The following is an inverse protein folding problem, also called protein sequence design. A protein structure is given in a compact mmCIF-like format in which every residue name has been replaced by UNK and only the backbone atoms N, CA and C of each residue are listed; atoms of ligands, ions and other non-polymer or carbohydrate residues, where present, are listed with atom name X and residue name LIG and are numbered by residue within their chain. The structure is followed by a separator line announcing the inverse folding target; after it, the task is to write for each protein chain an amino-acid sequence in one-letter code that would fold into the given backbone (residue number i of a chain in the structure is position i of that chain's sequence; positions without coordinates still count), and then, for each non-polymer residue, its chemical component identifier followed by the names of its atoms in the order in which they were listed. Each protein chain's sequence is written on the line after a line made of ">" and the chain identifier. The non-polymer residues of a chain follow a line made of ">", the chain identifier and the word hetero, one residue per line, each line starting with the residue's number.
data_IF_649590388464
#
_entry.id   IF_649590388464
#
_cell.length_a   1.000
_cell.length_b   1.000
_cell.length_c   1.000
_cell.angle_alpha   90.00
_cell.angle_beta   90.00
_cell.angle_gamma   90.00
#
_symmetry.space_group_name_H-M   'P 1'
#
loop_
_entity.id
_entity.type
_entity.pdbx_description
1 polymer ?
#
# COMPACT_ATOMS: atom_id res chain seq x y z
N UNK A 1 37.56 -29.95 41.80
CA UNK A 1 37.69 -29.37 41.16
C UNK A 1 37.03 -28.75 40.13
N UNK A 2 36.61 -27.33 40.70
CA UNK A 2 35.23 -26.11 40.63
C UNK A 2 35.61 -25.55 39.10
N UNK A 3 34.60 -25.50 37.88
CA UNK A 3 34.78 -24.85 37.15
C UNK A 3 34.65 -23.44 36.90
N UNK A 4 35.16 -22.68 36.86
CA UNK A 4 35.15 -21.36 36.88
C UNK A 4 34.35 -21.16 35.60
N UNK A 5 32.94 -20.79 36.12
CA UNK A 5 31.87 -19.60 35.17
C UNK A 5 32.46 -18.42 34.81
N UNK A 6 33.10 -18.23 33.42
CA UNK A 6 33.21 -16.61 33.48
C UNK A 6 32.41 -16.11 32.94
N UNK A 7 31.26 -15.23 34.04
CA UNK A 7 30.52 -13.83 33.50
C UNK A 7 31.30 -13.15 32.95
N UNK A 8 30.99 -13.67 31.46
CA UNK A 8 30.98 -12.40 30.63
C UNK A 8 29.82 -11.14 30.89
N UNK A 9 30.60 -10.47 31.35
CA UNK A 9 29.75 -8.74 31.60
C UNK A 9 29.32 -8.45 30.26
N UNK A 10 28.23 -8.73 29.72
CA UNK A 10 27.66 -7.71 28.51
C UNK A 10 27.41 -6.81 29.12
N UNK A 11 28.14 -5.56 28.86
CA UNK A 11 28.18 -4.01 29.14
C UNK A 11 26.85 -3.67 28.28
N UNK A 12 25.42 -3.41 29.12
CA UNK A 12 24.40 -2.88 28.64
C UNK A 12 25.29 -1.11 28.24
N UNK A 13 24.86 -1.21 26.91
CA UNK A 13 25.34 0.09 26.74
C UNK A 13 24.27 0.59 26.05
N UNK A 14 23.67 1.86 26.81
CA UNK A 14 22.36 2.09 26.55
C UNK A 14 21.88 2.33 24.98
N UNK A 15 20.87 1.33 24.26
CA UNK A 15 20.80 1.58 22.85
C UNK A 15 20.85 2.99 22.75
N UNK A 16 21.51 3.59 21.57
CA UNK A 16 21.24 4.84 21.20
C UNK A 16 20.20 5.59 20.44
N UNK A 17 19.67 6.49 21.25
CA UNK A 17 18.23 6.81 20.85
C UNK A 17 18.18 7.72 19.13
N UNK A 18 17.32 6.95 18.69
CA UNK A 18 16.76 6.85 17.08
C UNK A 18 15.74 7.40 16.87
N UNK A 19 15.82 8.89 17.21
CA UNK A 19 14.38 9.44 16.27
C UNK A 19 14.01 9.55 14.94
N UNK A 20 12.82 9.36 14.35
CA UNK A 20 12.26 8.94 13.25
C UNK A 20 10.79 9.31 13.15
N UNK A 21 10.63 10.27 11.97
CA UNK A 21 8.91 10.66 11.86
C UNK A 21 7.99 9.78 11.37
N UNK A 22 9.11 8.11 11.54
CA UNK A 22 7.92 7.30 10.73
C UNK A 22 9.05 5.80 10.61
N UNK A 23 7.92 4.72 10.58
CA UNK A 23 8.80 3.65 10.62
C UNK A 23 9.53 3.24 9.41
N UNK A 24 10.54 2.69 9.78
CA UNK A 24 11.05 2.18 8.24
C UNK A 24 10.82 0.60 7.54
N UNK A 25 10.74 0.55 6.57
CA UNK A 25 10.33 -0.72 5.85
C UNK A 25 11.00 -2.38 6.90
N UNK A 26 10.68 -2.76 7.02
CA UNK A 26 10.60 -4.51 7.89
C UNK A 26 10.27 -4.11 9.30
N UNK A 27 9.86 -2.27 9.90
CA UNK A 27 9.61 -2.34 11.08
C UNK A 27 8.26 -3.12 11.64
N UNK A 28 8.64 -3.50 12.78
CA UNK A 28 7.03 -4.19 13.54
C UNK A 28 6.36 -3.08 14.19
N UNK A 29 5.27 -2.72 13.75
CA UNK A 29 4.46 -2.16 14.82
C UNK A 29 3.12 -2.51 15.44
N UNK A 30 2.91 -2.03 16.12
CA UNK A 30 1.58 -1.85 16.84
C UNK A 30 1.02 -0.57 16.44
N UNK A 31 -0.28 -0.58 16.30
CA UNK A 31 -1.63 0.34 15.68
C UNK A 31 -2.78 -0.18 16.10
N UNK A 32 -3.85 1.24 15.97
CA UNK A 32 -5.16 1.05 16.06
C UNK A 32 -6.03 1.95 15.03
N UNK A 33 -6.83 2.12 14.45
CA UNK A 33 -7.72 3.03 13.66
C UNK A 33 -7.80 3.62 14.23
N UNK A 34 -7.97 5.10 14.09
CA UNK A 34 -8.01 6.48 14.89
C UNK A 34 -9.29 7.05 13.92
N UNK A 35 -10.45 6.71 13.80
CA UNK A 35 -11.61 7.32 13.02
C UNK A 35 -11.14 9.23 13.02
N UNK A 36 -11.33 9.61 14.23
CA UNK A 36 -11.26 10.94 14.97
C UNK A 36 -10.19 11.78 13.80
N UNK A 37 -8.82 11.33 13.73
CA UNK A 37 -7.53 11.83 12.89
C UNK A 37 -7.83 11.51 11.52
N UNK A 38 -8.81 10.35 11.38
CA UNK A 38 -8.99 10.46 9.76
C UNK A 38 -10.17 11.60 9.14
N UNK A 39 -10.95 11.83 10.03
CA UNK A 39 -12.09 12.65 9.90
C UNK A 39 -11.47 14.43 9.95
N UNK A 40 -10.16 14.42 10.72
CA UNK A 40 -9.67 15.70 10.69
C UNK A 40 -8.82 15.54 9.13
N UNK A 41 -8.54 14.80 8.99
CA UNK A 41 -7.38 14.92 7.62
C UNK A 41 -8.59 15.09 6.55
N UNK A 42 -9.06 14.34 6.28
CA UNK A 42 -10.52 14.67 5.26
C UNK A 42 -11.14 15.94 5.59
N UNK A 43 -10.79 16.87 6.63
CA UNK A 43 -11.64 17.88 6.78
C UNK A 43 -12.83 17.72 7.24
N UNK A 44 -13.73 16.40 7.74
CA UNK A 44 -15.10 16.84 7.82
C UNK A 44 -15.85 16.68 8.95
N UNK A 45 -16.63 17.95 8.98
CA UNK A 45 -16.90 18.20 10.83
C UNK A 45 -18.11 17.27 10.72
N UNK A 46 -17.66 16.02 12.13
CA UNK A 46 -18.12 15.45 12.91
C UNK A 46 -19.62 15.99 13.64
N UNK A 47 -20.57 15.67 12.89
CA UNK A 47 -22.05 15.62 12.84
C UNK A 47 -22.13 14.72 14.24
N UNK A 48 -23.28 15.27 15.00
CA UNK A 48 -23.30 14.91 16.69
C UNK A 48 -23.75 13.54 16.20
N UNK A 49 -24.70 13.08 15.72
CA UNK A 49 -25.29 11.96 15.03
C UNK A 49 -24.07 10.73 14.85
N UNK A 50 -23.05 11.12 14.46
CA UNK A 50 -21.49 9.96 14.28
C UNK A 50 -20.59 10.13 15.53
N UNK A 51 -20.66 11.17 16.50
CA UNK A 51 -20.36 10.88 17.85
C UNK A 51 -20.06 9.72 18.42
N UNK A 52 -21.46 9.06 18.59
CA UNK A 52 -21.69 7.98 19.43
C UNK A 52 -20.62 6.96 18.85
N UNK A 53 -21.42 6.92 17.58
CA UNK A 53 -20.88 5.74 16.70
C UNK A 53 -19.41 5.59 16.70
N UNK A 54 -18.76 7.13 16.72
CA UNK A 54 -17.52 7.17 16.29
C UNK A 54 -16.46 6.57 17.81
N UNK A 55 -17.06 6.91 19.04
CA UNK A 55 -16.50 6.94 20.29
C UNK A 55 -16.36 5.36 20.52
N UNK A 56 -17.57 5.07 20.43
CA UNK A 56 -18.27 3.27 20.36
C UNK A 56 -17.65 2.57 19.52
N UNK A 57 -16.33 2.90 19.09
CA UNK A 57 -15.83 2.30 17.42
C UNK A 57 -14.53 1.41 18.46
N UNK A 58 -14.70 0.51 17.89
CA UNK A 58 -13.49 -0.54 18.87
C UNK A 58 -12.15 -0.36 18.69
N UNK A 59 -11.67 -0.10 19.54
CA UNK A 59 -10.01 0.63 19.27
C UNK A 59 -8.94 -0.79 19.77
N UNK A 60 -9.37 -1.65 18.73
CA UNK A 60 -8.43 -3.18 18.61
C UNK A 60 -7.06 -2.63 18.43
N UNK A 61 -5.99 -3.23 19.19
CA UNK A 61 -4.74 -2.94 18.91
C UNK A 61 -3.91 -4.07 17.58
N UNK A 62 -3.96 -3.70 16.58
CA UNK A 62 -3.45 -4.72 15.79
C UNK A 62 -1.61 -5.00 15.44
N UNK A 63 -0.73 -5.73 14.97
CA UNK A 63 0.24 -5.93 14.80
C UNK A 63 0.77 -6.04 13.31
N UNK A 64 1.82 -5.35 12.89
CA UNK A 64 1.93 -5.46 11.41
C UNK A 64 3.15 -5.00 11.40
N UNK A 65 3.88 -5.43 10.48
CA UNK A 65 5.30 -4.77 9.77
C UNK A 65 5.05 -4.35 8.46
N UNK A 66 6.13 -3.14 8.40
CA UNK A 66 6.11 -2.23 7.31
C UNK A 66 6.81 -2.92 5.98
N UNK A 67 5.39 -2.99 4.96
CA UNK A 67 5.83 -3.49 3.73
C UNK A 67 6.68 -2.67 2.97
N UNK A 68 6.33 -1.85 2.30
CA UNK A 68 5.89 -0.28 1.16
C UNK A 68 7.30 0.58 2.26
N UNK A 69 8.20 0.93 1.07
CA UNK A 69 8.29 2.47 1.43
C UNK A 69 7.16 3.86 1.28
N UNK A 70 6.89 4.20 1.68
CA UNK A 70 6.05 5.33 1.93
C UNK A 70 5.78 6.13 0.31
N UNK A 71 4.86 5.95 -0.57
CA UNK A 71 5.04 6.32 -1.97
C UNK A 71 4.85 7.58 -1.60
N UNK A 72 5.13 8.71 -0.56
CA UNK A 72 5.20 9.80 -0.49
C UNK A 72 6.48 10.38 0.12
N UNK A 73 7.01 10.95 -0.04
CA UNK A 73 8.48 11.22 0.72
C UNK A 73 8.18 11.96 1.74
N UNK A 74 9.15 12.05 3.12
CA UNK A 74 8.67 12.65 3.97
C UNK A 74 9.04 13.62 4.12
N UNK A 75 8.06 14.72 3.79
CA UNK A 75 8.14 16.12 3.47
C UNK A 75 7.91 16.93 5.16
N UNK A 76 8.70 17.58 6.26
CA UNK A 76 8.56 18.01 7.07
C UNK A 76 6.92 19.03 7.22
N UNK A 77 6.30 19.13 5.94
CA UNK A 77 5.19 19.58 5.93
C UNK A 77 4.02 19.08 5.59
N UNK A 78 3.90 17.47 5.53
CA UNK A 78 3.07 16.53 5.23
C UNK A 78 2.67 15.89 5.85
N UNK A 79 1.82 16.41 6.72
CA UNK A 79 1.50 15.72 8.11
C UNK A 79 1.02 14.02 8.54
N UNK A 80 1.00 13.45 7.14
CA UNK A 80 0.40 12.22 7.02
C UNK A 80 0.74 11.20 5.62
N UNK A 81 2.06 10.01 5.67
CA UNK A 81 2.33 9.33 5.13
C UNK A 81 1.50 8.34 4.96
N UNK A 82 1.27 7.72 3.85
CA UNK A 82 0.51 6.64 3.26
C UNK A 82 1.77 5.07 3.04
N UNK A 83 1.52 4.03 3.74
CA UNK A 83 2.34 3.32 3.64
C UNK A 83 1.16 1.65 4.01
N UNK A 84 2.00 0.93 3.53
CA UNK A 84 1.54 -0.69 3.48
C UNK A 84 2.13 -1.33 4.50
N UNK A 85 0.91 -2.04 5.34
CA UNK A 85 1.00 -3.11 6.38
C UNK A 85 0.88 -4.52 6.10
N UNK A 86 1.22 -5.22 6.31
CA UNK A 86 1.35 -6.72 6.55
C UNK A 86 1.01 -7.18 7.95
N UNK A 87 0.17 -7.37 7.89
CA UNK A 87 -0.47 -8.28 9.49
C UNK A 87 0.14 -9.37 9.58
N UNK A 88 0.19 -9.50 11.48
CA UNK A 88 0.88 -10.44 11.70
C UNK A 88 -0.03 -11.00 12.81
N UNK A 89 -0.45 -12.00 12.97
CA UNK A 89 -1.60 -13.12 13.30
C UNK A 89 -0.12 -13.90 13.99
N UNK A 90 -0.98 -14.78 15.21
CA UNK A 90 -1.10 -15.75 15.89
C UNK A 90 -1.40 -17.16 15.26
N UNK A 91 -1.25 -18.21 15.08
CA UNK A 91 -1.67 -19.27 14.44
C UNK A 91 -1.91 -19.26 12.91
N UNK A 92 -1.70 -20.43 12.24
CA UNK A 92 -2.15 -20.56 10.68
C UNK A 92 -3.60 -19.44 10.51
N UNK A 93 -3.82 -19.05 9.48
CA UNK A 93 -4.98 -18.36 8.94
C UNK A 93 -5.69 -19.06 8.55
N UNK A 94 -6.80 -19.08 9.16
CA UNK A 94 -8.13 -19.41 8.88
C UNK A 94 -8.38 -19.21 7.20
N UNK A 95 -8.97 -20.00 6.50
CA UNK A 95 -9.05 -20.23 4.94
C UNK A 95 -10.19 -18.76 4.98
N UNK A 96 -10.12 -17.88 4.21
CA UNK A 96 -11.03 -16.53 3.60
C UNK A 96 -11.29 -16.75 1.95
N UNK A 97 -12.43 -17.40 2.15
CA UNK A 97 -13.12 -17.83 0.60
C UNK A 97 -13.23 -16.20 0.06
N UNK A 98 -13.77 -14.89 0.30
CA UNK A 98 -13.93 -13.91 -0.35
C UNK A 98 -12.85 -13.34 -0.82
N UNK A 99 -11.41 -13.74 -0.39
CA UNK A 99 -10.41 -13.00 -0.94
C UNK A 99 -9.47 -13.90 -1.27
N UNK A 100 -9.72 -15.58 -1.51
CA UNK A 100 -9.11 -16.75 -1.95
C UNK A 100 -7.83 -16.71 -1.18
N UNK A 101 -8.30 -16.28 0.65
CA UNK A 101 -7.33 -16.66 0.89
C UNK A 101 -7.05 -18.30 1.47
N UNK A 102 -5.81 -19.19 1.35
CA UNK A 102 -5.50 -20.17 2.06
C UNK A 102 -4.70 -20.19 2.88
N UNK A 103 -5.03 -21.42 4.17
CA UNK A 103 -4.19 -21.24 5.16
C UNK A 103 -2.08 -21.44 5.04
N UNK A 104 -1.88 -21.75 3.77
CA UNK A 104 -0.80 -22.05 3.07
C UNK A 104 -0.07 -20.95 2.76
N UNK A 105 -0.80 -19.42 2.22
CA UNK A 105 -0.74 -18.48 1.50
C UNK A 105 -0.07 -17.50 3.12
N UNK A 106 0.66 -18.17 3.30
CA UNK A 106 1.31 -17.50 4.88
C UNK A 106 2.76 -17.69 4.91
N UNK A 107 3.96 -16.97 5.96
CA UNK A 107 4.95 -17.23 6.24
C UNK A 107 5.26 -17.63 8.02
N UNK A 108 5.55 -18.18 8.32
CA UNK A 108 6.20 -18.43 9.98
C UNK A 108 7.23 -17.20 10.22
N UNK A 109 7.29 -16.78 11.43
CA UNK A 109 8.05 -16.07 12.05
C UNK A 109 9.25 -16.98 13.11
N UNK A 110 9.80 -16.60 13.08
CA UNK A 110 11.18 -17.18 14.20
C UNK A 110 10.62 -16.63 15.52
N UNK A 111 10.39 -17.95 16.56
CA UNK A 111 11.11 -19.50 16.45
C UNK A 111 9.95 -20.65 15.80
N UNK A 112 9.03 -20.11 15.12
CA UNK A 112 8.25 -21.13 14.47
C UNK A 112 8.11 -22.05 13.00
N UNK A 113 8.61 -23.36 13.13
CA UNK A 113 8.94 -23.45 11.90
C UNK A 113 7.63 -24.69 11.25
N UNK A 114 6.95 -24.67 11.76
CA UNK A 114 5.57 -25.44 11.10
C UNK A 114 4.96 -24.48 10.22
N UNK A 115 5.05 -24.66 8.73
CA UNK A 115 4.51 -24.42 7.51
C UNK A 115 3.44 -25.45 6.56
N UNK A 116 2.77 -25.33 5.67
CA UNK A 116 2.15 -26.22 5.43
C UNK A 116 3.27 -26.22 3.86
N UNK A 117 3.65 -25.70 3.36
CA UNK A 117 4.75 -25.25 2.68
C UNK A 117 5.83 -25.52 2.74
N UNK A 118 6.45 -25.93 3.50
CA UNK A 118 7.74 -26.13 4.74
C UNK A 118 8.48 -24.77 4.44
N UNK A 119 7.71 -23.24 4.28
CA UNK A 119 8.78 -22.22 4.26
C UNK A 119 9.21 -21.90 5.30
N UNK A 120 10.73 -21.14 5.33
CA UNK A 120 11.58 -20.82 6.49
C UNK A 120 11.29 -20.24 6.93
N UNK A 121 10.94 -20.03 8.37
CA UNK A 121 10.38 -18.91 8.64
C UNK A 121 11.46 -17.26 8.58
N UNK A 122 10.99 -16.54 8.92
CA UNK A 122 11.46 -15.43 9.09
C UNK A 122 12.38 -15.04 9.79
N UNK A 123 13.46 -14.47 10.35
CA UNK A 123 14.25 -13.99 11.15
C UNK A 123 13.81 -12.28 11.69
N UNK A 124 13.96 -12.15 13.21
CA UNK A 124 13.56 -11.06 13.42
C UNK A 124 15.34 -10.53 14.10
N UNK A 125 15.75 -9.30 14.46
CA UNK A 125 16.65 -8.87 15.10
C UNK A 125 16.66 -9.40 16.55
N UNK A 126 15.34 -9.21 17.26
CA UNK A 126 15.42 -10.15 18.29
C UNK A 126 13.67 -10.91 18.69
N UNK A 127 13.88 -11.88 19.19
CA UNK A 127 12.43 -12.85 19.20
C UNK A 127 11.51 -12.46 19.45
N UNK A 128 9.91 -11.81 18.96
CA UNK A 128 8.99 -11.82 19.38
C UNK A 128 8.62 -12.26 20.24
N UNK A 129 7.41 -11.56 21.13
CA UNK A 129 7.04 -11.78 22.27
C UNK A 129 5.68 -12.88 22.49
N UNK A 130 5.81 -13.15 21.49
CA UNK A 130 4.29 -14.42 20.81
C UNK A 130 5.12 -15.38 20.18
N UNK A 131 4.25 -16.65 20.22
CA UNK A 131 4.56 -17.65 19.41
C UNK A 131 3.41 -18.10 18.44
N UNK A 132 4.05 -19.03 17.20
CA UNK A 132 2.99 -19.50 16.88
C UNK A 132 2.75 -18.38 15.47
N UNK A 133 3.56 -17.37 15.23
CA UNK A 133 3.65 -16.15 14.50
C UNK A 133 3.30 -16.69 13.04
N UNK A 134 2.88 -15.67 12.69
CA UNK A 134 2.62 -15.94 10.58
C UNK A 134 2.22 -14.77 10.25
N UNK A 135 3.25 -14.33 9.20
CA UNK A 135 1.93 -13.32 8.09
C UNK A 135 1.74 -13.74 6.76
N UNK A 136 0.80 -12.78 6.71
CA UNK A 136 -0.65 -13.27 5.66
C UNK A 136 0.04 -12.41 4.18
N UNK A 137 0.15 -13.42 3.52
CA UNK A 137 1.18 -13.10 2.10
C UNK A 137 0.46 -12.11 0.96
N UNK A 138 -0.93 -12.56 1.28
CA UNK A 138 -1.52 -12.00 0.14
C UNK A 138 -2.42 -10.69 0.79
N UNK A 139 -2.14 -10.42 2.31
CA UNK A 139 -3.51 -9.12 3.05
C UNK A 139 -2.21 -8.07 3.44
N UNK A 140 -2.14 -7.24 2.34
CA UNK A 140 -1.28 -6.06 2.75
C UNK A 140 -2.48 -5.40 3.26
N UNK A 141 -2.79 -3.84 3.77
CA UNK A 141 -3.48 -3.08 4.16
C UNK A 141 -3.05 -2.06 4.25
N UNK A 142 -3.33 -0.68 3.03
CA UNK A 142 -2.93 0.61 2.96
C UNK A 142 -3.23 1.44 3.67
N UNK A 143 -2.50 2.29 4.76
CA UNK A 143 -2.63 2.82 5.91
C UNK A 143 -2.05 4.51 5.78
N UNK A 144 -2.75 5.32 7.10
CA UNK A 144 -2.06 6.71 6.68
C UNK A 144 -1.69 6.82 8.35
N UNK A 145 -0.56 6.93 7.96
CA UNK A 145 0.76 7.07 9.69
C UNK A 145 0.75 8.83 9.68
N UNK A 146 0.52 9.00 10.79
CA UNK A 146 0.65 10.58 11.37
C UNK A 146 1.91 10.45 11.34
N UNK A 147 2.84 11.88 10.70
CA UNK A 147 3.93 12.12 10.63
C UNK A 147 4.47 12.36 12.41
N UNK A 148 4.85 11.55 12.95
CA UNK A 148 5.17 11.83 14.71
C UNK A 148 6.85 11.45 15.31
N UNK A 149 7.07 11.85 15.87
CA UNK A 149 8.93 11.55 15.88
C UNK A 149 8.58 10.33 16.87
N UNK A 150 8.72 9.16 16.51
CA UNK A 150 8.91 8.02 17.47
C UNK A 150 10.94 7.36 17.82
N UNK A 151 10.77 7.06 18.98
CA UNK A 151 12.11 6.01 19.02
C UNK A 151 12.14 4.94 18.70
N UNK A 152 12.83 4.49 17.88
CA UNK A 152 12.75 3.20 17.22
C UNK A 152 13.79 2.67 18.21
N UNK A 153 15.07 2.80 19.07
CA UNK A 153 16.30 2.03 19.34
C UNK A 153 15.82 0.62 19.70
N UNK A 154 14.75 0.33 20.50
CA UNK A 154 13.96 -1.22 20.46
C UNK A 154 12.99 -1.52 20.04
N UNK A 155 12.71 -1.26 18.37
CA UNK A 155 11.87 -1.36 17.10
C UNK A 155 12.38 -2.95 17.16
N UNK A 156 11.04 -3.83 16.79
CA UNK A 156 11.30 -5.13 16.25
C UNK A 156 11.62 -4.74 14.72
N UNK A 157 12.49 -5.48 14.03
CA UNK A 157 12.66 -5.41 12.56
C UNK A 157 13.03 -7.19 12.03
N UNK A 158 12.33 -7.48 10.60
CA UNK A 158 12.41 -8.36 9.96
C UNK A 158 14.02 -7.98 9.42
N UNK A 159 14.50 -9.24 9.03
CA UNK A 159 15.68 -9.39 8.44
C UNK A 159 15.81 -8.93 7.27
N UNK A 160 16.82 -8.21 6.76
CA UNK A 160 16.82 -7.84 5.10
C UNK A 160 17.09 -9.15 4.22
N UNK A 161 17.05 -9.95 4.49
CA UNK A 161 16.90 -11.34 3.64
C UNK A 161 15.92 -12.07 3.44
N UNK A 162 15.08 -12.11 4.53
CA UNK A 162 14.06 -12.62 4.81
C UNK A 162 13.29 -11.89 4.39
N UNK A 163 12.63 -10.01 4.32
CA UNK A 163 12.12 -9.65 4.35
C UNK A 163 12.11 -9.58 2.67
N UNK A 164 13.02 -9.76 1.46
CA UNK A 164 13.37 -9.63 0.19
C UNK A 164 12.62 -11.36 -0.49
N UNK A 165 12.88 -12.72 0.48
CA UNK A 165 12.50 -13.34 0.68
C UNK A 165 10.78 -13.47 0.83
N UNK A 166 9.89 -12.94 1.39
CA UNK A 166 8.96 -12.78 1.73
C UNK A 166 8.17 -11.83 0.67
N UNK A 167 9.04 -11.15 0.44
CA UNK A 167 8.19 -10.43 -1.22
C UNK A 167 8.10 -11.42 -1.99
N UNK A 168 9.25 -12.28 -2.13
CA UNK A 168 8.94 -13.55 -3.34
C UNK A 168 7.53 -14.74 -2.86
N UNK A 169 7.95 -14.59 -1.68
CA UNK A 169 6.62 -15.39 -1.09
C UNK A 169 4.84 -14.82 -1.20
N UNK A 170 4.83 -13.54 -1.42
CA UNK A 170 3.65 -12.71 -1.74
C UNK A 170 3.34 -12.74 -2.79
N UNK A 171 4.46 -12.55 -4.13
CA UNK A 171 4.23 -12.76 -5.19
C UNK A 171 3.89 -14.06 -5.93
N UNK A 172 4.34 -15.38 -5.35
CA UNK A 172 3.88 -16.52 -5.46
C UNK A 172 2.29 -16.88 -4.62
N UNK A 173 2.06 -16.46 -3.49
CA UNK A 173 0.99 -16.52 -3.00
C UNK A 173 -0.02 -15.53 -4.01
N UNK A 174 0.22 -14.58 -4.58
CA UNK A 174 -1.07 -13.58 -5.17
C UNK A 174 -1.39 -14.09 -6.17
N UNK A 175 -0.30 -15.00 -6.98
CA UNK A 175 -0.66 -15.69 -8.43
C UNK A 175 -1.57 -16.91 -7.94
N UNK A 176 -1.24 -17.63 -7.16
CA UNK A 176 -2.36 -18.74 -6.03
C UNK A 176 -3.54 -18.52 -6.01
N UNK A 177 -3.79 -17.15 -5.62
CA UNK A 177 -4.57 -16.66 -5.31
C UNK A 177 -5.90 -15.80 -6.46
N UNK A 178 -4.80 -15.60 -7.17
CA UNK A 178 -5.45 -15.10 -8.64
C UNK A 178 -6.00 -16.45 -9.60
N UNK A 179 -4.69 -17.27 -9.26
CA UNK A 179 -5.87 -18.52 -10.50
C UNK A 179 -6.99 -19.25 -9.14
N UNK A 180 -7.06 -19.48 -8.34
CA UNK A 180 -8.05 -19.63 -7.33
C UNK A 180 -9.49 -18.93 -7.49
N UNK A 181 -9.56 -17.91 -7.95
CA UNK A 181 -10.76 -16.87 -7.99
C UNK A 181 -10.87 -17.12 -9.19
N UNK A 182 -10.88 -17.85 -10.62
CA UNK A 182 -11.32 -17.94 -11.56
C UNK A 182 -11.33 -16.71 -12.52
N UNK A 183 -12.37 -17.14 -13.32
CA UNK A 183 -12.48 -15.59 -14.39
C UNK A 183 -12.81 -14.65 -13.59
N UNK A 184 -12.06 -13.59 -13.62
CA UNK A 184 -12.16 -12.27 -12.87
C UNK A 184 -13.90 -12.16 -12.77
N UNK A 185 -14.69 -11.79 -11.89
CA UNK A 185 -15.70 -11.41 -11.18
C UNK A 185 -15.48 -9.98 -10.91
N UNK A 186 -16.24 -9.22 -12.32
CA UNK A 186 -16.42 -7.41 -12.09
C UNK A 186 -16.84 -6.94 -10.87
N UNK A 187 -15.92 -6.69 -9.63
CA UNK A 187 -16.33 -6.17 -8.65
C UNK A 187 -15.33 -6.09 -7.44
N UNK A 188 -14.14 -6.93 -7.44
CA UNK A 188 -13.88 -7.09 -6.38
C UNK A 188 -12.66 -5.64 -5.21
N UNK A 189 -12.51 -5.76 -4.44
CA UNK A 189 -11.85 -4.80 -3.73
C UNK A 189 -10.27 -4.41 -4.51
N UNK A 190 -10.14 -3.26 -5.07
CA UNK A 190 -8.57 -2.93 -5.57
C UNK A 190 -7.06 -3.06 -5.02
N UNK A 191 -7.71 -3.39 -3.38
CA UNK A 191 -6.22 -3.44 -2.42
C UNK A 191 -5.50 -4.23 -2.43
N UNK A 192 -5.57 -5.40 -3.56
CA UNK A 192 -4.48 -6.37 -3.77
C UNK A 192 -3.89 -5.33 -4.50
N UNK A 193 -2.23 -5.40 -4.27
CA UNK A 193 -1.41 -4.52 -5.44
C UNK A 193 -1.15 -5.47 -6.22
N UNK A 194 -1.90 -5.01 -7.51
CA UNK A 194 -1.50 -5.56 -8.67
C UNK A 194 -0.53 -4.65 -9.19
N UNK A 195 0.68 -5.09 -9.01
CA UNK A 195 1.64 -4.49 -9.91
C UNK A 195 0.90 -4.19 -11.40
N UNK A 196 0.20 -3.05 -11.77
CA UNK A 196 -0.38 -3.33 -13.41
C UNK A 196 1.17 -3.27 -14.36
N UNK A 197 1.22 -4.89 -14.71
CA UNK A 197 2.39 -5.12 -15.34
C UNK A 197 2.03 -3.87 -16.62
N UNK A 198 2.89 -2.72 -16.87
CA UNK A 198 2.63 -2.07 -18.06
C UNK A 198 3.14 -2.87 -19.40
N UNK A 199 2.59 -4.15 -19.60
CA UNK A 199 2.62 -4.73 -20.92
C UNK A 199 1.59 -3.55 -21.50
N UNK A 200 2.14 -2.64 -22.73
CA UNK A 200 2.18 -1.72 -23.30
C UNK A 200 2.14 -2.54 -24.64
N UNK A 201 1.12 -3.51 -24.90
CA UNK A 201 0.61 -4.13 -25.92
C UNK A 201 0.49 -3.42 -27.07
N UNK A 202 1.33 -3.00 -27.70
CA UNK A 202 1.16 -2.67 -29.56
C UNK A 202 0.48 -3.25 -30.16
N UNK A 203 -0.45 -2.62 -30.81
CA UNK A 203 -1.26 -3.33 -31.95
C UNK A 203 -2.43 -4.14 -31.71
N UNK A 204 -3.28 -2.98 -31.95
CA UNK A 204 -4.72 -3.35 -32.65
C UNK A 204 -4.79 -3.26 -34.40
N UNK A 205 -4.90 -4.80 -34.61
CA UNK A 205 -5.42 -4.93 -36.13
C UNK A 205 -6.83 -4.04 -36.37
N UNK A 206 -6.60 -3.45 -36.94
CA UNK A 206 -8.53 -3.58 -37.41
C UNK A 206 -8.68 -4.85 -38.42
N UNK A 207 -9.57 -5.33 -37.98
CA UNK A 207 -9.83 -6.42 -39.38
C UNK A 207 -11.65 -5.62 -38.98
N UNK A 208 -12.18 -5.00 -40.40
CA UNK A 208 -13.16 -4.63 -40.64
C UNK A 208 -13.67 -6.51 -41.14
N UNK A 209 -15.14 -7.18 -40.78
CA UNK A 209 -15.58 -7.63 -41.50
C UNK A 209 -17.11 -8.41 -41.15
N UNK A 210 -18.64 -7.47 -41.56
CA UNK A 210 -19.71 -7.99 -40.64
C UNK A 210 -20.30 -9.12 -41.62
N UNK A 211 -19.97 -10.30 -41.32
CA UNK A 211 -20.96 -11.15 -41.57
C UNK A 211 -21.80 -11.88 -40.67
N UNK A 212 -23.03 -12.33 -40.88
CA UNK A 212 -24.21 -12.44 -39.94
C UNK A 212 -24.53 -13.59 -39.29
N UNK A 213 -25.00 -14.07 -38.15
CA UNK A 213 -26.11 -14.62 -37.56
C UNK A 213 -25.32 -16.32 -37.62
N UNK A 214 -25.45 -17.34 -37.03
CA UNK A 214 -26.55 -18.38 -36.71
C UNK A 214 -26.21 -18.43 -35.16
N UNK A 215 -27.31 -18.58 -34.53
CA UNK A 215 -27.78 -19.36 -33.16
C UNK A 215 -27.42 -20.31 -32.70
N UNK A 216 -26.12 -20.81 -31.92
CA UNK A 216 -25.64 -22.24 -31.61
C UNK A 216 -26.48 -21.78 -30.33
N UNK A 217 -26.41 -23.51 -29.85
CA UNK A 217 -26.76 -23.98 -28.47
C UNK A 217 -25.44 -23.74 -27.31
N UNK A 218 -26.37 -24.04 -25.73
CA UNK A 218 -25.13 -23.55 -24.74
C UNK A 218 -24.49 -25.02 -24.65
N UNK A 219 -23.15 -24.75 -24.34
CA UNK A 219 -22.08 -25.03 -24.05
C UNK A 219 -22.28 -26.60 -22.90
N UNK A 220 -22.12 -27.62 -22.80
CA UNK A 220 -21.80 -28.83 -21.73
C UNK A 220 -21.24 -28.39 -20.65
N UNK A 221 -21.49 -28.21 -19.49
CA UNK A 221 -20.75 -28.23 -18.53
C UNK A 221 -19.26 -29.13 -18.69
N UNK A 222 -17.76 -27.84 -18.38
CA UNK A 222 -16.89 -28.46 -17.69
C UNK A 222 -16.25 -29.70 -16.93
N UNK A 223 -15.75 -30.62 -17.05
CA UNK A 223 -15.44 -31.56 -16.40
C UNK A 223 -14.45 -30.82 -15.31
N UNK A 224 -14.28 -30.91 -13.97
CA UNK A 224 -13.43 -30.74 -13.23
C UNK A 224 -12.08 -30.69 -13.29
N UNK A 225 -10.90 -29.43 -13.15
CA UNK A 225 -10.07 -29.28 -13.31
C UNK A 225 -9.12 -30.37 -12.78
N UNK A 226 -8.55 -30.64 -13.51
CA UNK A 226 -7.24 -31.89 -12.78
C UNK A 226 -6.36 -30.95 -11.90
N UNK A 227 -5.60 -31.60 -10.70
CA UNK A 227 -5.24 -31.12 -9.42
C UNK A 227 -3.64 -30.69 -10.35
N UNK A 228 -3.06 -29.60 -10.38
CA UNK A 228 -2.05 -28.78 -10.73
C UNK A 228 -0.71 -29.86 -10.54
N UNK A 229 0.27 -30.36 -10.81
CA UNK A 229 1.22 -31.24 -11.16
C UNK A 229 2.27 -30.50 -9.96
N UNK A 230 2.47 -31.02 -8.87
CA UNK A 230 3.59 -30.58 -7.45
C UNK A 230 4.46 -30.26 -8.10
N UNK A 231 4.74 -28.94 -8.27
CA UNK A 231 6.65 -28.63 -9.18
C UNK A 231 7.66 -28.86 -7.73
N UNK A 232 8.44 -30.25 -8.30
CA UNK A 232 9.40 -30.58 -7.16
C UNK A 232 10.25 -29.50 -7.68
N UNK A 233 11.09 -28.89 -6.58
CA UNK A 233 12.52 -27.82 -6.12
C UNK A 233 12.97 -29.18 -5.83
N UNK A 234 13.99 -28.68 -6.57
CA UNK A 234 16.01 -29.22 -5.61
C UNK A 234 16.61 -28.67 -4.77
N UNK A 235 16.48 -29.82 -3.51
CA UNK A 235 17.36 -28.97 -2.56
C UNK A 235 19.01 -29.08 -2.66
N UNK A 236 19.85 -28.28 -2.07
CA UNK A 236 21.14 -28.91 -2.08
C UNK A 236 21.42 -29.50 -0.18
N UNK A 237 22.57 -30.32 -0.35
CA UNK A 237 22.60 -30.67 0.83
C UNK A 237 22.76 -30.47 1.79
N UNK A 238 22.78 -28.75 1.66
CA UNK A 238 22.49 -27.65 3.08
C UNK A 238 21.35 -27.07 3.48
N UNK A 239 20.15 -27.60 2.73
CA UNK A 239 18.49 -27.73 2.54
C UNK A 239 18.41 -26.38 2.08
N UNK A 240 19.46 -25.63 1.23
CA UNK A 240 18.92 -24.19 0.39
C UNK A 240 18.50 -24.88 -0.85
N UNK A 241 17.50 -24.25 -1.56
CA UNK A 241 16.97 -24.70 -2.27
C UNK A 241 18.06 -23.52 -4.14
N UNK A 242 18.12 -24.61 -4.55
CA UNK A 242 18.98 -24.15 -6.01
C UNK A 242 17.97 -23.63 -6.85
N UNK A 243 17.97 -21.97 -6.77
CA UNK A 243 16.86 -21.05 -7.51
C UNK A 243 17.12 -21.48 -8.67
N UNK A 244 18.50 -21.66 -9.38
CA UNK A 244 19.16 -21.51 -10.85
C UNK A 244 18.76 -22.90 -11.43
N UNK A 245 18.45 -23.89 -10.97
CA UNK A 245 18.26 -25.04 -11.75
C UNK A 245 16.65 -24.80 -12.22
N UNK A 246 16.44 -23.64 -13.39
CA UNK A 246 15.71 -24.17 -13.73
C UNK A 246 15.54 -24.80 -15.25
N UNK A 247 15.16 -26.07 -14.84
CA UNK A 247 15.32 -27.24 -16.04
C UNK A 247 15.14 -26.84 -17.21
N UNK A 248 15.41 -25.83 -17.60
CA UNK A 248 15.72 -25.69 -19.37
C UNK A 248 16.46 -25.13 -19.90
N UNK A 249 17.71 -26.07 -19.54
CA UNK A 249 19.52 -25.39 -20.19
C UNK A 249 20.15 -26.78 -20.76
N UNK A 250 19.65 -27.78 -20.88
CA UNK A 250 20.30 -28.73 -22.26
C UNK A 250 20.99 -27.78 -23.13
N UNK A 251 22.15 -27.78 -23.19
CA UNK A 251 22.95 -26.61 -24.63
C UNK A 251 23.53 -25.88 -24.12
N UNK A 252 24.63 -25.24 -23.27
CA UNK A 252 25.26 -23.96 -23.75
C UNK A 252 26.90 -24.81 -23.39
N UNK A 253 27.78 -25.08 -24.84
CA UNK A 253 28.93 -25.16 -24.53
C UNK A 253 30.30 -24.78 -23.63
N UNK A 254 31.25 -25.28 -23.32
CA UNK A 254 32.89 -25.11 -22.45
C UNK A 254 33.07 -23.76 -22.60
N UNK A 255 32.72 -22.67 -22.40
CA UNK A 255 34.07 -21.45 -21.90
C UNK A 255 34.90 -20.97 -20.92
N UNK A 256 36.19 -21.41 -21.20
CA UNK A 256 37.19 -21.94 -20.52
C UNK A 256 37.39 -20.21 -20.28
N UNK A 257 37.56 -19.70 -19.59
CA UNK A 257 38.70 -18.21 -19.22
C UNK A 257 39.85 -18.63 -18.19
N UNK A 258 40.77 -18.41 -18.44
CA UNK A 258 41.87 -18.20 -17.86
C UNK A 258 41.93 -16.62 -17.16
N UNK A 259 41.81 -16.56 -15.68
CA UNK A 259 41.93 -15.45 -15.45
C UNK A 259 43.30 -15.40 -14.58
N UNK A 260 44.20 -15.40 -15.08
CA UNK A 260 45.79 -14.61 -14.40
C UNK A 260 45.67 -13.82 -13.39
N UNK A 261 46.02 -14.56 -12.18
CA UNK A 261 46.48 -13.96 -10.76
C UNK A 261 47.46 -12.44 -11.25
N UNK A 262 47.34 -10.81 -11.25
CA UNK A 262 48.13 -9.83 -10.82
C UNK A 262 47.20 -9.19 -9.75
N UNK A 263 48.17 -8.94 -8.21
CA UNK A 263 48.09 -8.09 -7.17
C UNK A 263 48.99 -6.61 -7.72
N UNK A 264 48.42 -5.85 -7.76
CA UNK A 264 49.31 -4.40 -7.25
C UNK A 264 48.39 -3.26 -6.28
N UNK A 265 49.22 -3.16 -5.31
CA UNK A 265 48.92 -2.39 -4.31
C UNK A 265 49.23 -1.24 -4.37
N UNK A 266 48.39 -0.15 -4.46
CA UNK A 266 48.95 1.50 -4.55
C UNK A 266 47.75 2.34 -4.21
N UNK A 267 48.26 3.01 -3.07
CA UNK A 267 47.43 4.43 -2.84
C UNK A 267 47.39 5.58 -3.46
N UNK A 268 46.37 6.35 -2.93
CA UNK A 268 45.77 7.47 -3.52
C UNK A 268 46.52 8.50 -4.19
N UNK A 269 45.06 9.24 -5.12
CA UNK A 269 44.85 10.51 -5.21
C UNK A 269 43.69 11.07 -5.64
N UNK A 270 42.80 11.77 -4.49
CA UNK A 270 41.87 12.25 -5.44
C UNK A 270 42.46 13.42 -6.58
N UNK A 271 41.27 13.48 -7.60
CA UNK A 271 41.46 14.18 -8.79
C UNK A 271 39.49 14.12 -9.11
N UNK A 272 39.29 15.65 -9.13
CA UNK A 272 38.22 16.08 -9.04
C UNK A 272 38.21 16.41 -10.70
N UNK A 273 36.58 16.29 -11.11
CA UNK A 273 36.47 16.60 -12.46
C UNK A 273 37.46 16.98 -13.24
N UNK A 274 37.11 16.13 -14.95
CA UNK A 274 37.65 16.43 -16.01
C UNK A 274 36.45 15.97 -16.41
N UNK A 275 35.24 16.34 -16.87
CA UNK A 275 34.51 16.09 -17.88
C UNK A 275 33.83 17.18 -18.95
N UNK A 276 35.34 17.71 -19.67
CA UNK A 276 34.87 18.22 -20.74
C UNK A 276 36.43 18.14 -21.47
N UNK A 277 36.51 16.75 -22.28
CA UNK A 277 37.33 16.88 -23.58
C UNK A 277 35.96 16.25 -24.46
N UNK A 278 36.00 17.57 -25.40
CA UNK A 278 35.36 17.52 -26.66
C UNK A 278 36.39 16.52 -27.36
N UNK A 279 35.59 15.38 -27.75
CA UNK A 279 36.37 14.05 -29.49
C UNK A 279 35.19 14.54 -30.25
N UNK A 280 35.54 15.50 -31.14
CA UNK A 280 34.66 15.29 -32.26
C UNK A 280 36.27 14.34 -32.49
N UNK A 281 35.05 13.03 -33.62
CA UNK A 281 35.71 12.48 -34.57
C UNK A 281 34.97 11.20 -34.80
N UNK A 282 34.37 10.72 -35.87
CA UNK A 282 34.16 9.75 -36.59
C UNK A 282 33.42 8.52 -35.78
N UNK A 283 31.88 8.15 -35.86
CA UNK A 283 31.75 6.51 -36.51
C UNK A 283 30.06 6.82 -36.56
N UNK A 284 29.19 6.65 -37.40
CA UNK A 284 27.35 6.36 -37.45
C UNK A 284 27.36 5.41 -36.39
N UNK A 285 27.52 5.03 -35.08
CA UNK A 285 27.39 3.56 -34.60
C UNK A 285 25.76 3.70 -34.61
N UNK A 286 25.36 2.65 -35.16
CA UNK A 286 23.76 2.50 -35.25
C UNK A 286 23.52 2.48 -34.04
N UNK A 287 22.32 2.85 -33.67
CA UNK A 287 21.73 3.73 -32.76
C UNK A 287 21.15 2.22 -31.93
N UNK A 288 22.01 1.67 -31.19
CA UNK A 288 21.49 0.90 -29.63
C UNK A 288 19.83 2.33 -29.01
N UNK A 289 18.94 1.37 -29.18
CA UNK A 289 17.46 1.97 -28.44
C UNK A 289 18.05 2.14 -26.90
N UNK A 290 18.85 3.06 -26.45
CA UNK A 290 19.21 3.06 -25.22
C UNK A 290 18.01 3.14 -24.39
N UNK A 291 17.95 2.57 -23.78
CA UNK A 291 17.16 3.09 -22.46
C UNK A 291 16.93 4.38 -22.20
N UNK A 292 15.96 4.88 -22.77
CA UNK A 292 15.45 6.28 -22.37
C UNK A 292 14.54 6.56 -20.85
N UNK A 293 15.83 6.20 -19.98
CA UNK A 293 15.34 6.37 -18.38
C UNK A 293 14.47 7.50 -18.43
N UNK A 294 13.12 7.81 -18.54
CA UNK A 294 12.09 8.56 -18.47
C UNK A 294 12.30 9.51 -17.25
N UNK A 295 12.85 10.47 -16.99
CA UNK A 295 13.45 10.98 -16.01
C UNK A 295 11.98 11.50 -15.65
N UNK A 296 11.40 11.09 -14.61
CA UNK A 296 9.95 11.28 -13.94
C UNK A 296 9.73 12.85 -14.25
N UNK A 297 8.30 13.02 -14.98
CA UNK A 297 8.30 13.99 -15.49
C UNK A 297 7.86 14.93 -14.29
N UNK A 298 7.92 16.20 -14.20
CA UNK A 298 7.77 17.51 -13.72
C UNK A 298 6.50 17.48 -12.83
N UNK A 299 5.55 17.25 -13.67
CA UNK A 299 4.07 16.44 -12.94
C UNK A 299 4.22 15.62 -12.23
N UNK A 300 4.57 14.11 -12.30
CA UNK A 300 4.67 13.18 -11.08
C UNK A 300 5.48 13.89 -9.72
N UNK A 301 6.92 14.21 -10.03
CA UNK A 301 7.55 15.20 -8.84
C UNK A 301 6.56 16.10 -8.13
N UNK A 302 5.30 16.90 -8.94
CA UNK A 302 5.16 17.78 -8.21
C UNK A 302 3.97 17.19 -7.29
N UNK A 303 2.92 16.14 -7.75
CA UNK A 303 2.05 15.20 -7.45
C UNK A 303 2.57 14.12 -6.36
N UNK A 304 3.86 13.76 -5.85
CA UNK A 304 4.78 13.40 -5.08
C UNK A 304 4.60 14.40 -3.76
N UNK A 305 4.78 15.45 -4.27
CA UNK A 305 4.96 16.87 -3.41
C UNK A 305 3.83 17.21 -2.20
N UNK A 306 2.17 16.77 -3.15
CA UNK A 306 1.01 17.14 -2.68
C UNK A 306 0.87 16.22 -1.33
N UNK A 307 0.15 17.22 -0.51
CA UNK A 307 0.09 16.60 0.62
C UNK A 307 -1.30 15.47 0.52
N UNK A 308 -1.26 14.47 1.24
CA UNK A 308 -2.27 13.32 0.69
C UNK A 308 -3.21 13.94 1.48
N UNK A 309 -4.27 13.83 0.83
CA UNK A 309 -5.52 14.32 1.21
C UNK A 309 -6.84 13.10 1.81
N UNK A 310 -6.34 11.90 1.92
CA UNK A 310 -7.26 10.76 2.52
C UNK A 310 -7.70 10.08 2.10
N UNK A 311 -7.73 10.24 0.53
CA UNK A 311 -8.21 9.52 -0.70
C UNK A 311 -7.13 8.97 -1.74
N UNK A 312 -7.69 7.22 -1.61
CA UNK A 312 -7.01 6.64 -3.29
C UNK A 312 -7.22 7.57 -4.32
N UNK A 313 -7.06 7.30 -5.32
CA UNK A 313 -7.03 7.33 -6.83
C UNK A 313 -9.03 6.81 -7.09
N UNK A 314 -8.79 5.54 -6.09
CA UNK A 314 -10.43 5.29 -6.70
C UNK A 314 -11.42 6.12 -5.63
N UNK A 315 -11.38 7.35 -4.91
CA UNK A 315 -11.99 7.71 -4.10
C UNK A 315 -12.24 6.91 -3.02
N UNK A 316 -11.81 6.05 -2.43
CA UNK A 316 -11.84 5.12 -1.06
C UNK A 316 -10.86 6.09 -0.14
N UNK A 317 -11.20 5.99 0.89
CA UNK A 317 -10.99 6.30 1.99
C UNK A 317 -10.15 6.22 2.61
N UNK A 318 -8.53 6.56 2.78
CA UNK A 318 -7.68 5.18 3.51
C UNK A 318 -7.48 6.40 5.22
N UNK A 319 -7.76 4.73 6.36
CA UNK A 319 -8.01 5.26 7.85
C UNK A 319 -7.05 5.75 7.94
N UNK A 320 -6.47 6.44 9.08
CA UNK A 320 -5.42 7.25 9.66
C UNK A 320 -5.54 5.96 10.77
N UNK A 321 -3.54 5.65 11.39
CA UNK A 321 -3.96 4.86 12.49
C UNK A 321 -2.77 5.59 13.50
N UNK A 322 -3.31 5.19 14.63
CA UNK A 322 -2.52 5.52 15.58
C UNK A 322 -1.53 4.21 15.93
N UNK A 323 -0.17 4.22 15.78
CA UNK A 323 0.85 3.26 16.33
C UNK A 323 2.17 3.98 17.14
N UNK A 324 2.20 2.46 17.25
CA UNK A 324 3.70 2.26 18.54
C UNK A 324 4.74 1.15 17.94
N UNK A 325 5.78 1.26 17.84
CA UNK A 325 6.97 0.72 17.82
C UNK A 325 7.10 0.04 18.81
N UNK A 326 6.88 0.08 19.68
CA UNK A 326 7.04 -0.64 21.43
C UNK A 326 5.57 -2.12 21.48
N UNK A 327 6.35 -3.40 21.34
CA UNK A 327 4.80 -4.14 21.18
C UNK A 327 4.98 -5.01 22.68
N UNK A 328 5.77 -4.23 23.99
CA UNK A 328 6.09 -4.83 25.06
C UNK A 328 4.15 -4.66 25.56
N UNK A 329 3.13 -4.42 25.26
CA UNK A 329 1.78 -4.04 25.80
C UNK A 329 0.58 -4.62 25.38
N UNK A 330 1.14 -5.77 24.39
CA UNK A 330 0.26 -6.68 23.59
C UNK A 330 -0.16 -7.83 24.28
N UNK A 331 -0.73 -8.51 24.90
CA UNK A 331 -0.85 -9.64 25.02
C UNK A 331 -0.96 -10.48 24.23
N UNK A 332 -2.00 -10.53 23.38
CA UNK A 332 -2.25 -11.43 22.11
C UNK A 332 -2.03 -10.50 20.97
N UNK A 333 -2.29 -11.38 19.83
CA UNK A 333 -2.69 -11.08 18.48
C UNK A 333 -4.14 -10.65 18.01
N UNK A 334 -4.86 -10.10 17.43
CA UNK A 334 -5.81 -10.63 16.90
C UNK A 334 -5.69 -11.36 15.27
N UNK A 335 -6.69 -12.13 14.79
CA UNK A 335 -6.78 -12.50 13.66
C UNK A 335 -7.07 -11.48 12.80
N UNK A 336 -6.39 -11.55 11.63
CA UNK A 336 -6.28 -10.65 10.22
C UNK A 336 -7.71 -10.66 9.88
N UNK A 337 -8.76 -11.89 9.79
CA UNK A 337 -9.97 -11.52 9.91
C UNK A 337 -11.06 -10.57 10.72
N UNK A 338 -10.66 -10.21 11.84
CA UNK A 338 -11.24 -9.21 12.54
C UNK A 338 -10.66 -7.60 12.43
N UNK A 339 -9.02 -7.72 11.75
CA UNK A 339 -8.76 -6.46 11.36
C UNK A 339 -9.43 -5.90 10.16
N UNK A 340 -10.14 -6.81 9.59
CA UNK A 340 -10.47 -6.22 8.12
C UNK A 340 -11.95 -6.39 8.23
N UNK A 341 -12.43 -6.65 9.44
CA UNK A 341 -13.85 -6.43 9.52
C UNK A 341 -13.93 -5.34 9.84
N UNK A 342 -12.98 -4.80 11.09
CA UNK A 342 -12.83 -3.49 11.56
C UNK A 342 -12.30 -2.13 10.72
N UNK A 343 -11.43 -2.88 9.62
CA UNK A 343 -11.32 -1.73 8.98
C UNK A 343 -12.02 -1.27 7.61
N UNK A 344 -12.76 -1.91 6.78
CA UNK A 344 -14.35 -2.44 6.13
C UNK A 344 -15.52 -1.88 7.13
N UNK A 345 -15.64 -1.76 8.56
CA UNK A 345 -16.39 -0.83 9.09
C UNK A 345 -16.11 0.44 9.41
N UNK A 346 -14.98 0.58 9.63
CA UNK A 346 -14.28 1.89 9.66
C UNK A 346 -14.39 2.50 8.65
N UNK A 347 -14.17 2.12 6.99
CA UNK A 347 -14.25 2.77 6.48
C UNK A 347 -15.76 3.34 5.79
N UNK A 348 -16.30 2.02 6.06
CA UNK A 348 -17.99 2.68 6.21
C UNK A 348 -18.68 3.54 6.64
N UNK A 349 -18.45 3.55 8.28
CA UNK A 349 -18.58 4.84 8.95
C UNK A 349 -18.24 6.11 8.58
N UNK A 350 -16.63 6.03 8.27
CA UNK A 350 -16.53 7.08 7.58
C UNK A 350 -16.89 7.63 6.45
N UNK A 351 -17.17 6.71 5.21
CA UNK A 351 -17.99 7.38 4.53
C UNK A 351 -19.61 8.15 4.37
N UNK A 352 -20.03 7.59 5.49
CA UNK A 352 -21.32 8.30 6.05
C UNK A 352 -21.06 9.17 6.61
N UNK A 353 -20.14 9.66 7.37
CA UNK A 353 -20.15 10.90 7.80
C UNK A 353 -19.62 11.97 6.99
N UNK A 354 -18.54 11.52 5.75
CA UNK A 354 -17.97 12.12 4.35
C UNK A 354 -19.46 12.75 3.33
N UNK A 355 -19.91 11.75 3.11
CA UNK A 355 -21.26 11.68 2.23
C UNK A 355 -22.38 12.35 3.02
N UNK A 356 -22.63 12.10 4.24
CA UNK A 356 -23.99 12.17 4.91
C UNK A 356 -24.64 10.59 4.79
N UNK A 357 -25.81 10.39 6.15
CA UNK A 357 -26.86 9.03 5.70
C UNK A 357 -27.33 9.65 4.64
N UNK A 358 -27.45 8.84 3.88
CA UNK A 358 -28.02 8.65 2.47
C UNK A 358 -30.05 8.98 2.97
N UNK A 359 -30.30 9.90 2.94
CA UNK A 359 -31.46 10.67 3.55
C UNK A 359 -32.46 9.55 3.06
N UNK A 360 -32.68 9.20 4.64
CA UNK A 360 -34.30 8.67 4.75
C UNK A 360 -34.77 8.90 3.91
N UNK A 361 -35.07 8.71 2.68
CA UNK A 361 -36.07 9.78 1.81
C UNK A 361 -37.62 9.51 2.54
N UNK A 362 -37.90 10.32 3.50
CA UNK A 362 -39.29 9.89 4.30
C UNK A 362 -40.24 10.23 2.83
N UNK A 363 -40.36 8.86 2.42
CA UNK A 363 -41.57 8.57 0.91
C UNK A 363 -42.56 9.35 1.89
N UNK A 364 -42.91 11.07 1.83
CA UNK A 364 -44.34 11.73 1.63
C UNK A 364 -45.05 11.40 0.34
N UNK A 365 -45.45 10.05 0.58
CA UNK A 365 -46.21 9.71 -0.50
C UNK A 365 -47.90 10.68 0.05
N UNK A 366 -48.03 12.26 -0.03
CA UNK A 366 -48.66 12.93 -0.13
C UNK A 366 -50.08 11.60 -0.29
N UNK A 367 -50.71 11.56 0.44
CA UNK A 367 -52.28 10.77 0.82
C UNK A 367 -53.07 11.61 0.16
N UNK A 368 -52.66 12.37 -1.26
CA UNK A 368 -53.94 12.86 -1.94
C UNK A 368 -55.34 11.77 -2.20
N UNK A 369 -56.42 11.93 -0.84
CA UNK A 369 -57.83 11.79 -1.56
C UNK A 369 -58.52 12.56 -0.80
N UNK A 370 -58.97 13.61 -1.92
CA UNK A 370 -60.11 14.63 -1.60
C UNK A 370 -61.02 14.46 -1.33
N UNK A 371 -61.99 15.25 -0.23
CA UNK A 371 -62.87 15.88 -0.73
C UNK A 371 -63.60 17.45 -0.59
N UNK A 372 -63.86 18.06 -1.43
CA UNK A 372 -64.07 19.83 -1.09
C UNK A 372 -65.18 20.20 -0.78
N UNK A 373 -65.42 20.86 0.11
CA UNK A 373 -66.92 21.57 0.56
C UNK A 373 -66.76 23.25 1.01
N UNK A 374 -67.29 23.82 0.44
CA UNK A 374 -67.43 25.29 1.18
C UNK A 374 -67.56 25.59 2.55
N UNK A 375 -67.45 26.63 3.36
CA UNK A 375 -67.98 28.25 3.33
C UNK A 375 -67.29 28.96 3.69
N UNK A 376 -67.53 30.78 3.40
CA UNK A 376 -66.48 31.45 3.92
C UNK A 376 -66.94 31.96 5.36
N UNK A 377 -66.10 32.65 5.48
CA UNK A 377 -65.62 33.02 7.01
C UNK A 377 -64.41 33.64 7.29
N UNK A 378 -63.82 34.88 7.10
CA UNK A 378 -63.57 36.29 8.04
C UNK A 378 -62.89 36.10 8.52
N UNK A 379 -61.69 37.38 8.60
CA UNK A 379 -60.36 37.60 10.24
C UNK A 379 -59.99 36.64 10.91
N UNK A 380 -58.97 36.59 10.71
CA UNK A 380 -57.63 37.15 12.08
C UNK A 380 -56.11 36.86 11.33
N UNK A 381 -55.42 38.17 11.11
CA UNK A 381 -54.15 38.20 10.90
C UNK A 381 -53.31 37.22 12.29
N UNK A 382 -52.26 36.54 11.57
CA UNK A 382 -51.05 36.14 12.22
C UNK A 382 -50.08 36.57 11.74
N UNK A 383 -48.82 37.07 12.31
CA UNK A 383 -47.59 36.93 11.57
C UNK A 383 -47.30 35.72 11.65
N UNK A 384 -46.30 35.35 10.50
CA UNK A 384 -46.20 33.71 10.80
C UNK A 384 -44.55 34.27 10.38
N UNK A 385 -43.21 33.52 11.14
CA UNK A 385 -42.31 33.99 11.01
C UNK A 385 -41.44 33.23 9.66
N UNK A 386 -40.62 33.85 9.05
CA UNK A 386 -40.46 33.21 7.84
C UNK A 386 -39.04 32.30 7.91
N UNK A 387 -39.66 31.15 7.60
CA UNK A 387 -38.60 29.99 7.44
C UNK A 387 -37.36 30.26 6.81
N UNK A 388 -37.08 30.14 7.09
CA UNK A 388 -35.22 29.69 6.70
C UNK A 388 -35.35 28.81 5.69
N UNK A 389 -35.11 29.28 4.35
CA UNK A 389 -35.08 28.21 3.07
C UNK A 389 -33.88 27.37 3.49
N UNK A 390 -33.84 26.06 3.09
CA UNK A 390 -32.94 24.92 3.00
C UNK A 390 -31.93 25.65 1.86
N UNK A 391 -30.54 26.06 2.49
CA UNK A 391 -29.22 26.25 1.78
C UNK A 391 -29.41 24.76 0.48
N UNK A 392 -29.28 24.65 -0.58
CA UNK A 392 -28.35 23.99 -1.05
C UNK A 392 -26.94 23.13 -0.97
N UNK A 393 -27.13 22.23 -0.33
CA UNK A 393 -25.91 21.61 -0.46
C UNK A 393 -24.73 21.40 -1.14
N UNK A 394 -23.62 22.37 -0.81
CA UNK A 394 -22.73 22.47 -2.59
C UNK A 394 -21.57 21.36 -1.99
N UNK A 395 -22.41 20.29 -3.25
CA UNK A 395 -21.01 19.30 -3.18
C UNK A 395 -19.34 19.56 -3.44
N UNK A 396 -18.89 18.89 -2.67
CA UNK A 396 -17.52 19.38 -2.11
C UNK A 396 -16.24 19.26 -3.44
N UNK A 397 -17.13 18.52 -3.89
CA UNK A 397 -16.04 18.19 -5.61
C UNK A 397 -15.38 19.56 -6.55
N UNK A 398 -16.87 20.61 -5.70
CA UNK A 398 -16.27 21.64 -6.92
C UNK A 398 -14.95 22.88 -6.38
N UNK A 399 -14.92 22.52 -5.13
CA UNK A 399 -14.03 23.42 -3.90
C UNK A 399 -12.79 22.80 -4.32
N UNK A 400 -12.68 21.60 -4.19
CA UNK A 400 -11.51 20.53 -4.85
C UNK A 400 -10.30 21.23 -6.26
N UNK A 401 -10.95 21.17 -6.93
CA UNK A 401 -10.73 21.11 -8.15
C UNK A 401 -10.00 22.89 -8.26
N UNK A 402 -10.99 23.84 -7.99
CA UNK A 402 -10.37 25.33 -7.52
C UNK A 402 -9.67 25.56 -6.65
N UNK A 403 -9.23 24.43 -5.65
CA UNK A 403 -7.82 24.61 -4.64
C UNK A 403 -6.60 24.02 -5.59
N UNK A 404 -6.78 22.86 -5.92
CA UNK A 404 -5.79 22.58 -6.97
C UNK A 404 -5.29 23.68 -8.10
N UNK A 405 -5.97 24.53 -9.21
CA UNK A 405 -5.53 25.43 -9.60
C UNK A 405 -4.76 26.22 -9.10
N UNK A 406 -5.36 26.85 -8.27
CA UNK A 406 -4.58 27.93 -6.78
C UNK A 406 -3.53 27.44 -5.96
N UNK A 407 -3.52 26.07 -5.88
CA UNK A 407 -2.31 25.87 -5.58
C UNK A 407 -1.04 25.91 -6.61
N UNK A 408 -1.35 25.55 -7.70
CA UNK A 408 -0.23 26.15 -8.90
C UNK A 408 0.02 26.99 -9.11
N UNK A 409 -0.59 28.29 -9.14
CA UNK A 409 -0.63 29.90 -8.87
C UNK A 409 0.63 29.72 -7.55
N UNK A 410 0.38 29.89 -6.38
CA UNK A 410 0.79 29.99 -5.47
C UNK A 410 2.15 29.22 -5.23
N UNK A 411 2.21 28.06 -5.72
CA UNK A 411 3.49 26.98 -6.04
C UNK A 411 4.49 28.24 -6.68
N UNK A 412 4.01 28.49 -8.03
CA UNK A 412 5.11 29.40 -9.18
C UNK A 412 5.73 30.71 -8.57
N UNK A 413 4.38 31.46 -7.44
CA UNK A 413 5.10 32.40 -6.86
C UNK A 413 5.93 32.44 -5.37
N UNK A 414 5.79 31.37 -4.79
CA UNK A 414 6.78 30.79 -4.09
C UNK A 414 8.10 30.93 -4.15
N UNK A 415 9.32 31.05 -3.21
CA UNK A 415 10.98 30.97 -3.27
C UNK A 415 10.99 29.90 -4.00
N UNK A 416 10.38 29.01 -3.66
CA UNK A 416 10.99 27.00 -4.11
C UNK A 416 10.50 26.97 -5.59
N UNK A 417 9.14 27.93 -6.14
CA UNK A 417 8.95 27.72 -7.63
C UNK A 417 9.98 28.71 -7.87
N UNK A 418 10.60 29.50 -7.49
CA UNK A 418 11.50 30.75 -8.13
C UNK A 418 13.04 29.93 -8.49
N UNK A 419 13.08 29.24 -6.98
CA UNK A 419 14.47 28.47 -7.07
C UNK A 419 14.39 27.53 -8.38
N UNK A 420 13.36 26.38 -8.64
CA UNK A 420 13.24 26.00 -9.57
C UNK A 420 13.15 26.38 -11.16
N UNK A 421 12.85 27.58 -11.32
CA UNK A 421 12.70 28.28 -12.55
C UNK A 421 14.32 28.82 -12.79
N UNK A 422 15.01 29.24 -11.70
CA UNK A 422 16.20 29.59 -12.04
C UNK A 422 17.15 28.19 -12.40
N UNK A 423 17.14 27.07 -11.69
CA UNK A 423 17.83 26.15 -11.96
C UNK A 423 17.55 25.30 -13.33
N UNK A 424 16.51 25.58 -13.89
CA UNK A 424 15.78 25.03 -15.40
C UNK A 424 15.77 26.12 -16.29
N UNK A 425 16.24 27.19 -16.15
CA UNK A 425 15.75 28.24 -17.06
C UNK A 425 17.52 28.34 -17.42
N UNK A 426 18.57 27.59 -17.07
CA UNK A 426 19.89 28.23 -17.71
C UNK A 426 19.89 26.53 -19.10
N UNK A 427 19.16 26.47 -19.41
CA UNK A 427 19.52 25.74 -20.70
C UNK A 427 19.29 25.83 -21.95
N UNK A 428 18.50 26.93 -21.41
CA UNK A 428 18.37 27.75 -23.18
C UNK A 428 19.08 28.78 -23.26
N UNK A 429 20.61 28.82 -23.45
CA UNK A 429 21.47 29.80 -23.92
C UNK A 429 22.30 28.96 -25.13
N UNK A 430 21.87 29.81 -26.74
CA UNK A 430 22.25 28.69 -27.88
C UNK A 430 23.68 28.68 -27.97
N UNK A 431 23.65 27.57 -28.41
CA UNK A 431 24.95 27.74 -29.38
C UNK A 431 24.31 27.86 -30.82
#
# INVERSE_FOLDING_TARGET
>A
MSPSVSATRQSFENPKVRIRFGPDVRTYISFSIDLRKTLDLLRCDIRGEFEEAITNFPARKYVAVVQGYPSSLPIPDVPYQQITLRLLQQGLPDAIPNICLEPHMCFPVTPDTSHPLNRPPVKTNKPLPWKECYHLSCLDAEVCLPQSQFDYANAFWMDFNDWLRAFRYCGEDAELARANQGEPQNGWPSWIPCEEDDQDSAHEPSSEDKEDGECSEPPAPQPLSEPLATKQYKYDEDGRIDWLASSDSEDDEDFEEPYEDSGDDSDAYSESIRWLTDDEDGEEEKGSEAADERIPSMNAMLEALMPFDGYLPDGSILPVIDFSPDLSGIPSLFSAEQFFKDFEAAQALLKECVEGRPGSTVSAVEAGKEDPSNTAGDSCAREVDRGSAPQPIRRPFSAFRKRIEKGKDALKASRVGRFFKRVLCRSDTKN
#
